data_IF_701003950969
#
_entry.id   IF_701003950969
#
_cell.length_a   1.000
_cell.length_b   1.000
_cell.length_c   1.000
_cell.angle_alpha   90.00
_cell.angle_beta   90.00
_cell.angle_gamma   90.00
#
_symmetry.space_group_name_H-M   'P 1'
#
loop_
_entity.id
_entity.type
_entity.pdbx_description
1 polymer ?
#
# COMPACT_ATOMS: atom_id res chain seq x y z
N UNK A 1 4.84 -14.22 4.44
CA UNK A 1 4.58 -13.41 5.05
C UNK A 1 4.75 -11.90 4.71
N UNK A 2 3.29 -10.85 5.13
CA UNK A 2 2.91 -9.92 4.63
C UNK A 2 3.81 -8.80 5.17
N UNK A 3 4.98 -8.04 4.18
CA UNK A 3 6.35 -7.01 4.84
C UNK A 3 4.95 -6.17 4.95
N UNK A 4 5.08 -5.66 6.38
CA UNK A 4 4.54 -4.39 6.78
C UNK A 4 4.91 -3.13 6.17
N UNK A 5 4.28 -2.79 5.21
CA UNK A 5 4.89 -1.43 5.17
C UNK A 5 5.03 -0.16 6.01
N UNK A 6 5.89 0.81 4.98
CA UNK A 6 5.85 1.95 6.07
C UNK A 6 5.01 2.87 5.62
N UNK A 7 4.88 3.89 7.06
CA UNK A 7 4.28 4.70 6.25
C UNK A 7 4.37 5.37 5.38
N UNK A 8 6.16 5.69 5.17
CA UNK A 8 6.49 6.63 3.84
C UNK A 8 6.18 5.88 2.52
N UNK A 9 6.47 4.37 2.58
CA UNK A 9 6.03 3.65 1.28
C UNK A 9 4.22 4.13 1.20
N UNK A 10 3.67 4.32 1.91
CA UNK A 10 1.98 4.31 1.92
C UNK A 10 2.01 5.88 1.12
N UNK A 11 3.01 6.72 1.21
CA UNK A 11 2.89 8.74 1.11
C UNK A 11 3.58 8.47 -0.29
N UNK A 12 4.84 8.14 -0.75
CA UNK A 12 5.15 7.86 -1.75
C UNK A 12 4.54 7.08 -2.60
N UNK A 13 3.16 6.41 -2.09
CA UNK A 13 2.39 5.55 -3.67
C UNK A 13 0.96 6.66 -3.00
N UNK A 14 0.64 7.63 -2.79
CA UNK A 14 -0.48 8.51 -2.59
C UNK A 14 -1.40 8.86 -4.01
N UNK A 15 -0.47 9.15 -5.08
CA UNK A 15 -0.74 9.05 -6.54
C UNK A 15 -1.68 7.95 -6.54
N UNK A 16 -1.64 6.54 -5.70
CA UNK A 16 -2.38 5.60 -6.53
C UNK A 16 -3.52 4.97 -5.44
N UNK A 17 -3.28 5.66 -4.68
CA UNK A 17 -4.56 5.16 -3.30
C UNK A 17 -5.97 6.08 -3.64
N UNK A 18 -6.51 4.79 -3.52
CA UNK A 18 -8.17 5.17 -3.70
C UNK A 18 -8.48 6.62 -2.86
N UNK A 19 -9.52 7.32 -3.50
CA UNK A 19 -9.88 8.76 -2.59
C UNK A 19 -9.77 8.81 -1.44
N UNK A 20 -10.99 7.29 -1.08
CA UNK A 20 -11.06 7.21 0.42
C UNK A 20 -10.03 7.30 1.57
N UNK A 21 -8.94 6.61 1.32
CA UNK A 21 -7.72 6.47 1.90
C UNK A 21 -7.33 7.47 1.69
N UNK A 22 -6.92 8.35 0.73
CA UNK A 22 -6.35 9.91 0.53
C UNK A 22 -6.95 10.89 1.86
N UNK A 23 -8.40 10.88 1.44
CA UNK A 23 -9.16 11.82 2.67
C UNK A 23 -9.02 11.01 3.80
N UNK A 24 -8.57 9.86 4.09
CA UNK A 24 -8.39 9.47 5.58
C UNK A 24 -7.06 9.98 6.04
N UNK A 25 -5.75 9.70 4.96
CA UNK A 25 -4.50 10.15 5.23
C UNK A 25 -4.55 11.41 5.63
N UNK A 26 -5.03 12.54 4.83
CA UNK A 26 -5.49 13.73 5.18
C UNK A 26 -5.95 14.25 7.01
N UNK A 27 -7.07 13.33 7.12
CA UNK A 27 -7.42 13.56 8.45
C UNK A 27 -6.90 12.98 9.83
N UNK A 28 -6.11 11.47 9.35
CA UNK A 28 -5.74 11.19 10.26
C UNK A 28 -3.77 10.46 10.17
N UNK A 29 -3.84 11.18 9.12
CA UNK A 29 -2.14 11.47 8.99
C UNK A 29 -2.15 9.81 8.37
N UNK A 30 -0.97 9.55 7.60
CA UNK A 30 -0.65 8.30 6.94
C UNK A 30 0.02 7.40 8.08
N UNK A 31 0.75 7.63 9.08
CA UNK A 31 1.10 6.74 10.47
C UNK A 31 -0.01 5.70 10.67
N UNK A 32 -1.57 6.43 11.14
CA UNK A 32 -2.45 5.95 11.44
C UNK A 32 -2.85 4.94 10.66
N UNK A 33 -3.02 5.41 8.92
CA UNK A 33 -3.64 5.26 7.64
C UNK A 33 -2.89 4.18 7.39
N UNK A 34 -1.50 3.50 7.47
CA UNK A 34 -1.07 2.93 7.73
C UNK A 34 -1.28 1.28 8.44
N UNK A 35 -1.20 1.45 9.56
CA UNK A 35 -1.85 0.88 10.32
C UNK A 35 -3.34 0.51 10.37
N UNK A 36 -3.89 1.18 9.92
CA UNK A 36 -5.36 1.06 10.12
C UNK A 36 -5.28 -0.51 8.48
N UNK A 37 -4.80 -0.10 7.25
CA UNK A 37 -4.74 -0.45 6.23
C UNK A 37 -4.06 -1.81 6.51
N UNK A 38 -2.88 -2.00 7.40
CA UNK A 38 -2.54 -3.31 7.62
C UNK A 38 -2.63 -4.29 8.63
N UNK A 39 -3.79 -3.54 8.97
CA UNK A 39 -4.49 -4.21 10.21
C UNK A 39 -6.13 -4.52 10.08
N UNK A 40 -6.77 -3.94 9.21
CA UNK A 40 -7.80 -3.73 9.20
C UNK A 40 -8.52 -4.40 7.27
N UNK A 41 -7.69 -3.73 6.22
CA UNK A 41 -7.72 -3.84 5.02
C UNK A 41 -8.54 -5.44 4.68
N UNK A 42 -9.62 -4.50 3.91
CA UNK A 42 -10.10 -5.35 3.31
C UNK A 42 -11.98 -6.01 4.13
N UNK A 43 -11.70 -4.91 5.51
CA UNK A 43 -12.82 -5.52 6.37
C UNK A 43 -13.59 -3.80 6.33
N UNK A 44 -15.35 -3.92 6.23
CA UNK A 44 -16.29 -3.00 6.61
C UNK A 44 -16.12 -2.99 8.47
N UNK A 45 -16.06 -1.39 8.63
CA UNK A 45 -15.98 -1.30 9.98
C UNK A 45 -17.20 -0.58 10.42
N UNK A 46 -17.71 -0.43 11.26
CA UNK A 46 -18.93 0.68 11.58
C UNK A 46 -18.71 0.84 13.06
N UNK A 47 -19.11 2.07 13.40
CA UNK A 47 -18.56 2.94 14.67
C UNK A 47 -20.19 3.24 14.99
N UNK A 48 -21.22 2.44 14.84
CA UNK A 48 -22.16 2.65 15.03
C UNK A 48 -22.79 2.78 16.88
N UNK A 49 -23.22 3.80 17.34
CA UNK A 49 -23.28 3.94 18.91
C UNK A 49 -24.66 4.33 19.27
N UNK A 50 -24.80 2.86 20.03
CA UNK A 50 -26.38 3.16 20.94
C UNK A 50 -26.06 1.59 21.85
N UNK A 51 -27.78 1.48 22.25
CA UNK A 51 -28.17 0.23 23.32
C UNK A 51 -27.33 -1.43 22.88
N UNK A 52 -26.43 -1.39 21.60
CA UNK A 52 -25.57 -2.47 21.39
C UNK A 52 -24.29 -2.56 22.53
N UNK A 53 -23.73 -0.73 22.70
CA UNK A 53 -22.75 -0.61 23.23
C UNK A 53 -22.50 -1.36 24.51
N UNK A 54 -23.54 -2.30 25.41
CA UNK A 54 -23.37 -2.75 26.38
C UNK A 54 -22.90 -4.38 26.41
N UNK A 55 -23.31 -4.89 25.39
CA UNK A 55 -22.31 -6.23 24.89
C UNK A 55 -21.27 -5.91 23.89
N UNK A 56 -21.06 -5.09 23.45
CA UNK A 56 -19.93 -5.33 22.21
C UNK A 56 -18.89 -3.91 22.64
N UNK A 57 -17.78 -4.62 23.38
CA UNK A 57 -16.81 -3.28 22.74
C UNK A 57 -16.10 -4.03 21.48
N UNK A 58 -17.34 -3.70 20.54
CA UNK A 58 -16.81 -3.51 19.15
C UNK A 58 -15.94 -2.94 18.62
N UNK A 59 -16.01 -2.28 17.30
CA UNK A 59 -14.84 -1.78 16.55
C UNK A 59 -13.94 -0.96 17.39
N UNK A 60 -14.25 -0.27 18.09
CA UNK A 60 -13.48 0.20 19.16
C UNK A 60 -11.93 -0.38 20.48
N UNK A 61 -12.70 -1.97 20.68
CA UNK A 61 -12.31 -3.10 21.09
C UNK A 61 -10.83 -3.45 20.29
N UNK A 62 -11.35 -3.75 19.06
CA UNK A 62 -10.06 -3.90 18.07
C UNK A 62 -9.14 -2.62 17.76
N UNK A 63 -9.76 -1.24 17.80
CA UNK A 63 -8.19 -0.53 17.83
C UNK A 63 -7.96 -0.17 18.70
N UNK A 64 -7.92 -0.72 19.97
CA UNK A 64 -7.16 -0.46 21.62
C UNK A 64 -6.41 -0.96 22.13
N UNK A 65 -6.15 -2.14 21.14
CA UNK A 65 -4.55 -3.27 20.83
C UNK A 65 -3.52 -2.55 20.05
N UNK A 66 -4.36 -1.72 18.82
CA UNK A 66 -2.80 -1.49 17.85
C UNK A 66 -3.00 0.11 18.16
N UNK A 67 -3.76 0.80 18.72
CA UNK A 67 -3.96 2.22 18.42
C UNK A 67 -3.83 2.85 19.75
N UNK A 68 -3.29 4.48 20.15
CA UNK A 68 -3.47 5.38 21.00
C UNK A 68 -5.29 5.46 21.28
N UNK A 69 -4.93 6.21 22.38
CA UNK A 69 -6.58 6.36 22.46
C UNK A 69 -7.48 7.59 21.88
N UNK A 70 -5.82 8.81 21.66
CA UNK A 70 -6.16 9.40 20.65
C UNK A 70 -6.44 9.03 19.37
N UNK A 71 -5.92 8.63 18.70
CA UNK A 71 -6.13 7.70 17.02
C UNK A 71 -7.48 6.92 17.25
N UNK A 72 -7.90 6.52 18.50
CA UNK A 72 -9.15 5.82 18.43
C UNK A 72 -10.00 6.77 18.14
N UNK A 73 -10.37 7.85 19.12
CA UNK A 73 -11.03 8.83 18.52
C UNK A 73 -10.82 9.10 17.70
N UNK A 74 -10.20 9.95 17.00
CA UNK A 74 -9.95 10.17 15.98
C UNK A 74 -10.57 9.81 14.65
N UNK A 75 -10.56 8.01 14.69
CA UNK A 75 -10.92 7.41 13.95
C UNK A 75 -12.54 7.41 14.04
N UNK A 76 -12.82 6.97 15.28
CA UNK A 76 -14.43 6.97 15.64
C UNK A 76 -15.24 7.95 15.14
N UNK A 77 -14.68 9.26 15.17
CA UNK A 77 -15.01 10.50 14.60
C UNK A 77 -14.98 10.92 13.65
N UNK A 78 -14.33 9.96 12.45
CA UNK A 78 -14.28 9.99 11.10
C UNK A 78 -15.12 8.98 10.50
N UNK A 79 -15.35 8.08 11.05
CA UNK A 79 -16.08 7.04 10.53
C UNK A 79 -17.49 7.17 11.35
N UNK A 80 -17.91 7.89 11.81
CA UNK A 80 -19.65 8.28 12.83
C UNK A 80 -20.21 7.03 12.58
N UNK A 81 -21.30 7.11 12.74
CA UNK A 81 -22.40 6.04 12.59
C UNK A 81 -22.93 5.13 11.44
N UNK A 82 -21.73 5.32 9.96
CA UNK A 82 -21.81 4.92 9.16
C UNK A 82 -20.79 3.40 8.82
N UNK A 83 -21.61 2.88 8.20
CA UNK A 83 -20.51 1.50 7.67
C UNK A 83 -19.41 1.81 6.85
N UNK A 84 -18.06 1.93 7.18
CA UNK A 84 -16.45 2.07 6.36
C UNK A 84 -16.22 0.90 6.08
N UNK A 85 -15.60 0.84 4.55
CA UNK A 85 -14.73 -0.01 4.52
C UNK A 85 -13.25 -0.09 3.95
N UNK A 86 -12.43 -0.69 4.49
CA UNK A 86 -11.08 -0.20 4.42
C UNK A 86 -10.28 -1.17 3.46
N UNK A 87 -9.88 -0.28 2.37
CA UNK A 87 -8.97 -0.85 0.75
C UNK A 87 -7.78 -1.19 1.38
N UNK A 88 -7.28 -2.74 0.70
CA UNK A 88 -6.09 -3.28 1.23
C UNK A 88 -5.47 -2.77 0.38
N UNK A 89 -5.59 -1.48 -0.44
CA UNK A 89 -4.55 -0.84 -1.82
C UNK A 89 -3.45 -1.97 -2.18
N UNK A 90 -4.22 -3.01 -2.12
CA UNK A 90 -3.14 -4.16 -3.00
C UNK A 90 -2.47 -4.16 -4.20
N UNK A 91 -2.92 -3.29 -5.28
CA UNK A 91 -2.57 -2.67 -6.52
C UNK A 91 -1.67 -1.60 -6.11
N UNK A 92 -1.51 -0.67 -5.63
CA UNK A 92 -0.94 0.28 -4.99
C UNK A 92 0.78 -0.20 -4.37
N UNK A 93 0.33 -0.76 -3.53
CA UNK A 93 1.55 -1.53 -2.60
C UNK A 93 2.42 -2.41 -3.83
N UNK A 94 1.56 -3.47 -4.75
CA UNK A 94 2.25 -4.27 -5.75
C UNK A 94 3.48 -3.50 -6.54
N UNK A 95 2.48 -2.29 -6.74
CA UNK A 95 3.09 -0.92 -7.90
C UNK A 95 4.60 -0.61 -7.64
N UNK A 96 4.42 0.06 -5.85
CA UNK A 96 5.22 0.04 -5.29
C UNK A 96 6.53 -1.07 -5.62
N UNK A 97 6.39 -1.91 -4.68
CA UNK A 97 7.20 -3.53 -4.78
C UNK A 97 8.11 -3.57 -6.49
N UNK A 98 6.91 -3.40 -7.24
CA UNK A 98 7.64 -3.71 -8.80
C UNK A 98 8.69 -2.30 -9.18
N UNK A 99 8.46 -1.85 -8.73
CA UNK A 99 9.42 -0.10 -9.16
C UNK A 99 10.22 -0.50 -8.24
N UNK A 100 10.39 -0.69 -6.90
CA UNK A 100 11.21 -1.25 -6.10
C UNK A 100 12.40 -2.08 -6.70
N UNK A 101 12.15 -3.44 -7.11
CA UNK A 101 12.21 -4.31 -7.22
C UNK A 101 13.49 -3.59 -8.88
N UNK A 102 12.77 -3.66 -9.69
CA UNK A 102 13.38 -3.04 -11.11
C UNK A 102 14.61 -1.61 -10.87
N UNK A 103 14.20 -0.68 -10.05
CA UNK A 103 15.57 0.12 -9.64
C UNK A 103 16.55 -0.73 -8.59
N UNK A 104 16.33 -1.87 -8.01
CA UNK A 104 17.71 -2.71 -7.40
C UNK A 104 18.24 -3.62 -8.52
N UNK A 105 16.84 -3.86 -9.63
CA UNK A 105 17.88 -4.37 -10.79
C UNK A 105 18.34 -3.86 -11.47
N UNK A 106 18.01 -2.53 -11.36
CA UNK A 106 19.12 -2.01 -12.08
C UNK A 106 20.61 -1.42 -11.76
N UNK A 107 20.26 -1.14 -10.20
CA UNK A 107 21.70 -0.56 -9.32
C UNK A 107 21.94 -2.40 -9.35
N UNK A 108 22.32 -3.32 -9.53
CA UNK A 108 22.17 -4.34 -9.30
C UNK A 108 23.49 -4.72 -10.75
N UNK A 109 22.95 -4.72 -11.77
CA UNK A 109 23.32 -4.66 -13.05
C UNK A 109 24.65 -3.80 -13.48
N UNK A 110 24.10 -2.22 -13.21
CA UNK A 110 25.10 -1.18 -12.43
C UNK A 110 26.44 -1.44 -12.10
N UNK A 111 26.53 -2.65 -10.74
CA UNK A 111 27.69 -2.58 -10.12
C UNK A 111 28.16 -4.31 -10.64
N UNK A 112 28.03 -5.01 -12.14
CA UNK A 112 28.54 -5.57 -13.06
C UNK A 112 28.27 -7.50 -12.79
N UNK A 113 26.84 -7.24 -11.96
CA UNK A 113 25.75 -8.45 -12.35
C UNK A 113 25.11 -8.88 -13.19
N UNK A 114 25.62 -9.84 -13.74
CA UNK A 114 24.19 -10.69 -14.65
C UNK A 114 23.10 -10.20 -14.48
N UNK A 115 22.46 -9.99 -15.77
CA UNK A 115 21.07 -10.36 -15.25
C UNK A 115 20.59 -10.91 -14.42
N UNK A 116 20.46 -12.42 -14.67
CA UNK A 116 20.46 -14.20 -14.02
C UNK A 116 21.08 -13.83 -12.50
N UNK A 117 22.14 -13.39 -12.06
CA UNK A 117 22.56 -12.66 -10.79
C UNK A 117 21.73 -11.97 -9.87
N UNK A 118 21.08 -11.01 -10.68
CA UNK A 118 20.19 -9.87 -10.10
C UNK A 118 19.05 -10.98 -9.92
N UNK A 119 18.68 -11.34 -10.80
CA UNK A 119 17.26 -12.42 -10.74
C UNK A 119 17.36 -13.44 -9.58
N UNK A 120 18.37 -14.23 -9.04
CA UNK A 120 18.58 -14.99 -8.70
C UNK A 120 18.88 -14.50 -7.01
N UNK A 121 19.20 -13.16 -6.53
CA UNK A 121 19.11 -12.95 -5.47
C UNK A 121 17.82 -11.46 -5.00
N UNK A 122 17.02 -11.37 -5.96
CA UNK A 122 15.83 -10.25 -5.93
C UNK A 122 14.69 -10.76 -5.72
N UNK A 123 14.50 -12.48 -6.75
CA UNK A 123 13.21 -12.51 -6.55
C UNK A 123 12.82 -13.39 -5.10
N UNK A 124 13.42 -14.07 -4.57
CA UNK A 124 13.45 -14.28 -3.09
C UNK A 124 13.40 -13.50 -2.46
N UNK A 125 14.00 -12.11 -2.52
CA UNK A 125 13.82 -10.63 -1.33
C UNK A 125 12.50 -10.45 -1.99
N UNK A 126 11.95 -10.26 -2.55
CA UNK A 126 10.46 -9.35 -2.91
C UNK A 126 9.37 -10.50 -2.90
N UNK A 127 9.79 -11.72 -3.19
CA UNK A 127 8.76 -12.93 -2.59
C UNK A 127 8.08 -12.95 -4.53
N UNK A 128 8.77 -12.90 -5.54
CA UNK A 128 8.30 -13.72 -6.50
C UNK A 128 8.82 -14.45 -7.26
N UNK A 129 8.89 -15.25 -8.18
CA UNK A 129 9.31 -16.01 -9.12
C UNK A 129 10.47 -15.24 -10.07
N UNK A 130 11.59 -15.42 -10.63
CA UNK A 130 12.28 -15.51 -11.67
C UNK A 130 11.49 -14.75 -13.14
N UNK A 131 10.35 -16.03 -13.55
CA UNK A 131 9.21 -15.85 -14.26
C UNK A 131 8.55 -13.82 -14.48
N UNK A 132 8.26 -13.69 -12.94
CA UNK A 132 7.24 -12.43 -12.88
C UNK A 132 8.49 -11.13 -12.96
N UNK A 133 9.79 -11.61 -12.62
CA UNK A 133 10.60 -10.54 -12.69
C UNK A 133 10.91 -10.10 -13.94
N UNK A 134 11.33 -11.26 -15.17
CA UNK A 134 11.56 -11.03 -15.83
C UNK A 134 10.50 -10.46 -17.24
N UNK A 135 8.84 -10.79 -16.56
CA UNK A 135 7.86 -10.10 -17.26
C UNK A 135 7.90 -8.76 -16.93
N UNK A 136 8.18 -7.76 -15.28
CA UNK A 136 8.18 -6.75 -14.69
C UNK A 136 9.32 -5.83 -15.95
N UNK A 137 10.68 -6.48 -16.25
CA UNK A 137 11.35 -6.03 -17.15
C UNK A 137 10.78 -5.90 -18.33
N UNK A 138 9.99 -6.91 -18.83
CA UNK A 138 9.41 -6.82 -20.62
C UNK A 138 8.33 -5.76 -20.82
N UNK A 139 7.70 -5.82 -19.65
CA UNK A 139 6.19 -4.90 -19.55
C UNK A 139 7.30 -3.71 -19.14
N UNK A 140 8.09 -3.37 -18.57
CA UNK A 140 8.94 -1.85 -18.30
C UNK A 140 9.51 -1.58 -20.06
N UNK A 141 10.18 -2.18 -20.88
CA UNK A 141 10.74 -1.85 -22.00
C UNK A 141 9.54 -1.94 -23.05
N UNK A 142 8.54 -2.47 -22.81
CA UNK A 142 7.60 -2.44 -24.08
C UNK A 142 6.56 -1.24 -23.79
N UNK A 143 6.59 -0.58 -22.47
CA UNK A 143 5.65 0.98 -22.20
C UNK A 143 6.73 1.92 -23.21
N UNK A 144 6.63 2.40 -24.21
CA UNK A 144 7.07 3.11 -25.18
C UNK A 144 6.96 5.03 -24.35
N UNK A 145 8.47 5.34 -24.39
CA UNK A 145 8.50 6.28 -23.52
C UNK A 145 7.61 7.63 -24.61
N UNK A 146 6.74 8.21 -24.07
CA UNK A 146 6.21 9.23 -24.62
C UNK A 146 6.41 9.62 -25.76
N UNK A 147 5.97 9.06 -27.00
CA UNK A 147 6.54 9.57 -28.43
C UNK A 147 6.30 11.32 -28.68
N UNK A 148 7.30 11.86 -29.09
CA UNK A 148 7.40 13.17 -28.90
C UNK A 148 6.94 13.38 -29.91
N UNK A 149 5.86 14.16 -29.94
CA UNK A 149 5.07 14.51 -31.03
C UNK A 149 6.08 15.30 -32.28
N UNK A 150 5.79 14.34 -33.68
CA UNK A 150 6.92 14.81 -34.17
C UNK A 150 7.38 16.11 -35.14
N UNK A 151 8.46 16.85 -35.05
CA UNK A 151 9.55 17.83 -35.62
C UNK A 151 9.30 17.38 -37.29
N UNK A 152 7.91 17.09 -37.46
CA UNK A 152 8.31 17.38 -39.51
C UNK A 152 7.61 18.73 -39.97
N UNK A 153 8.54 19.64 -40.39
CA UNK A 153 7.14 20.36 -41.39
C UNK A 153 6.87 20.25 -41.98
#
# INVERSE_FOLDING_TARGET
>A
MSQGFSHHDLESISALLPESVKDLADVVGYPVTTKLISHFGGVTLSAKTGLAKDRSGGVYRLFKGIFTESECRQLMRYFGDTAFYIPRCDKAFRTLRNQQFLTEYDALCQNGFSGRQAMAQLCPKFGFSDRIGWDLLSNRNSQPAMAQPGLFG
#
